data_IF_067008788190
#
_entry.id   IF_067008788190
#
_cell.length_a   1.000
_cell.length_b   1.000
_cell.length_c   1.000
_cell.angle_alpha   90.00
_cell.angle_beta   90.00
_cell.angle_gamma   90.00
#
_symmetry.space_group_name_H-M   'P 1'
#
loop_
_entity.id
_entity.type
_entity.pdbx_description
1 polymer ?
#
# COMPACT_ATOMS: atom_id res chain seq x y z
N UNK A 1 8.36 -9.42 -13.75
CA UNK A 1 7.51 -8.50 -12.70
C UNK A 1 7.54 -6.98 -13.48
N UNK A 2 8.56 -5.82 -13.35
CA UNK A 2 8.16 -4.68 -13.85
C UNK A 2 7.82 -5.07 -15.66
N UNK A 3 8.60 -5.61 -16.53
CA UNK A 3 8.22 -5.88 -17.70
C UNK A 3 6.19 -6.25 -17.55
N UNK A 4 5.84 -6.82 -16.36
CA UNK A 4 4.33 -7.47 -16.62
C UNK A 4 3.50 -5.60 -16.57
N UNK A 5 3.94 -4.79 -16.01
CA UNK A 5 3.26 -3.61 -15.66
C UNK A 5 3.83 -2.78 -16.79
N UNK A 6 4.92 -2.20 -17.05
CA UNK A 6 5.35 -1.88 -18.60
C UNK A 6 4.54 -2.19 -19.48
N UNK A 7 4.24 -3.54 -19.88
CA UNK A 7 3.68 -3.75 -20.89
C UNK A 7 1.92 -3.59 -20.86
N UNK A 8 1.28 -3.59 -19.91
CA UNK A 8 0.15 -2.75 -19.15
C UNK A 8 -0.08 -1.52 -19.50
N UNK A 9 0.97 -0.94 -19.30
CA UNK A 9 1.15 0.70 -19.33
C UNK A 9 0.99 0.97 -20.69
N UNK A 10 2.06 0.43 -21.36
CA UNK A 10 1.85 0.60 -22.51
C UNK A 10 0.95 0.11 -23.76
N UNK A 11 -0.04 -0.98 -23.30
CA UNK A 11 -1.10 -1.14 -23.77
C UNK A 11 -2.47 -0.40 -23.66
N UNK A 12 -2.14 0.51 -22.37
CA UNK A 12 -3.35 1.05 -22.06
C UNK A 12 -3.13 2.09 -23.19
N UNK A 13 -1.24 2.91 -22.69
CA UNK A 13 -1.19 3.97 -23.98
C UNK A 13 -1.23 4.44 -25.11
N UNK A 14 -1.19 3.13 -25.73
CA UNK A 14 -1.86 2.47 -27.40
C UNK A 14 -3.07 2.62 -27.62
N UNK A 15 -3.90 2.37 -26.93
CA UNK A 15 -5.41 2.47 -26.17
C UNK A 15 -5.60 0.88 -27.17
N UNK A 16 -4.49 0.03 -26.77
CA UNK A 16 -5.13 -1.09 -26.87
C UNK A 16 -6.63 -1.88 -26.54
N UNK A 17 -7.20 -2.79 -26.62
CA UNK A 17 -8.47 -3.32 -26.39
C UNK A 17 -8.20 -4.14 -25.38
N UNK A 18 -6.57 -4.42 -24.90
CA UNK A 18 -6.14 -5.14 -23.65
C UNK A 18 -6.77 -4.93 -22.48
N UNK A 19 -8.13 -5.67 -21.95
CA UNK A 19 -8.27 -5.40 -20.34
C UNK A 19 -8.31 -6.91 -19.78
N UNK A 20 -8.34 -6.65 -18.18
CA UNK A 20 -8.48 -7.39 -17.30
C UNK A 20 -10.19 -7.19 -16.49
N UNK A 21 -10.97 -8.25 -16.37
CA UNK A 21 -12.16 -8.02 -16.13
C UNK A 21 -12.06 -7.49 -14.36
N UNK A 22 -12.74 -6.41 -13.98
CA UNK A 22 -12.77 -6.41 -12.57
C UNK A 22 -12.98 -7.35 -10.94
N UNK A 23 -13.35 -8.32 -11.89
CA UNK A 23 -13.47 -9.47 -11.04
C UNK A 23 -12.36 -10.77 -10.66
N UNK A 24 -11.94 -10.49 -11.76
CA UNK A 24 -10.39 -10.93 -12.23
C UNK A 24 -9.29 -10.30 -10.97
N UNK A 25 -9.24 -9.22 -11.69
CA UNK A 25 -8.07 -8.23 -11.01
C UNK A 25 -8.26 -8.59 -9.04
N UNK A 26 -9.54 -8.03 -8.45
CA UNK A 26 -9.96 -8.67 -7.54
C UNK A 26 -9.72 -9.67 -7.17
N UNK A 27 -10.17 -10.95 -7.78
CA UNK A 27 -9.40 -12.54 -7.50
C UNK A 27 -8.15 -12.31 -6.83
N UNK A 28 -7.08 -11.85 -8.08
CA UNK A 28 -5.69 -12.07 -7.99
C UNK A 28 -5.40 -11.34 -6.48
N UNK A 29 -5.67 -10.11 -6.27
CA UNK A 29 -5.50 -9.02 -5.07
C UNK A 29 -5.83 -9.62 -3.89
N UNK A 30 -6.94 -10.43 -3.94
CA UNK A 30 -7.22 -11.87 -2.81
C UNK A 30 -6.47 -12.39 -2.44
N UNK A 31 -5.84 -13.43 -3.37
CA UNK A 31 -4.76 -14.48 -3.04
C UNK A 31 -3.48 -14.16 -3.31
N UNK A 32 -3.45 -12.74 -3.59
CA UNK A 32 -1.95 -11.98 -2.88
C UNK A 32 -2.20 -11.63 -1.54
N UNK A 33 -2.99 -11.10 -1.57
CA UNK A 33 -3.10 -10.62 0.07
C UNK A 33 -3.69 -11.69 1.29
N UNK A 34 -3.94 -12.86 0.50
CA UNK A 34 -4.24 -13.87 1.24
C UNK A 34 -2.54 -15.34 1.54
N UNK A 35 -1.91 -15.15 0.33
CA UNK A 35 -1.13 -15.61 0.45
C UNK A 35 0.33 -15.02 1.38
N UNK A 36 0.37 -13.34 1.01
CA UNK A 36 1.38 -12.81 2.22
C UNK A 36 1.35 -12.50 3.51
N UNK A 37 -0.17 -12.75 3.35
CA UNK A 37 -0.69 -12.98 4.90
C UNK A 37 -0.17 -14.57 6.13
N UNK A 38 -0.56 -15.39 4.77
CA UNK A 38 -0.06 -16.87 5.39
C UNK A 38 0.70 -17.13 5.63
N UNK A 39 2.19 -16.70 4.88
CA UNK A 39 3.44 -16.74 4.77
C UNK A 39 4.16 -15.84 5.69
N UNK A 40 3.90 -14.72 5.87
CA UNK A 40 4.24 -14.20 6.95
C UNK A 40 3.62 -14.79 8.30
N UNK A 41 2.78 -15.03 8.92
CA UNK A 41 1.80 -15.78 10.05
C UNK A 41 2.76 -16.88 10.35
N UNK A 42 2.94 -17.54 9.55
CA UNK A 42 3.92 -18.80 9.57
C UNK A 42 5.08 -18.68 9.86
N UNK A 43 6.26 -17.60 9.32
CA UNK A 43 7.26 -17.05 9.48
C UNK A 43 7.08 -16.33 11.21
N UNK A 44 6.40 -15.75 11.50
CA UNK A 44 6.48 -15.40 13.13
C UNK A 44 6.20 -16.74 14.10
N UNK A 45 5.47 -17.52 13.68
CA UNK A 45 5.03 -18.67 14.16
C UNK A 45 6.83 -19.83 14.40
N UNK A 46 7.71 -19.73 13.75
CA UNK A 46 8.86 -19.91 13.50
C UNK A 46 9.69 -19.24 14.37
N UNK A 47 9.47 -18.19 14.67
CA UNK A 47 10.01 -16.81 15.00
C UNK A 47 9.93 -16.54 16.81
N UNK A 48 8.53 -16.27 16.73
CA UNK A 48 7.96 -15.94 17.97
C UNK A 48 7.81 -15.04 17.86
N UNK A 49 6.68 -14.15 18.88
CA UNK A 49 6.76 -12.83 19.59
C UNK A 49 8.06 -12.22 20.51
N UNK A 50 8.69 -11.41 19.72
CA UNK A 50 9.80 -10.49 20.28
C UNK A 50 9.70 -8.83 20.77
N UNK A 51 10.84 -8.56 20.98
CA UNK A 51 10.57 -6.93 21.26
C UNK A 51 10.94 -6.02 20.00
N UNK A 52 11.88 -6.76 18.83
CA UNK A 52 11.82 -6.18 17.56
C UNK A 52 10.64 -6.15 16.73
N UNK A 53 9.40 -7.10 16.94
CA UNK A 53 8.07 -7.04 16.28
C UNK A 53 7.29 -6.10 16.72
N UNK A 54 7.37 -6.06 18.19
CA UNK A 54 6.42 -5.11 18.74
C UNK A 54 7.08 -3.61 18.38
N UNK A 55 8.59 -3.01 18.28
CA UNK A 55 9.51 -2.05 17.72
C UNK A 55 8.53 -2.02 16.60
N UNK A 56 8.83 -2.67 15.29
CA UNK A 56 8.59 -2.52 14.16
C UNK A 56 7.09 -2.42 13.99
N UNK A 57 6.44 -2.85 14.34
CA UNK A 57 5.06 -2.55 14.31
C UNK A 57 4.52 -1.36 15.22
N UNK A 58 5.34 -0.59 16.45
CA UNK A 58 4.77 0.89 16.67
C UNK A 58 5.23 1.83 15.57
N UNK A 59 6.79 1.32 15.35
CA UNK A 59 7.29 2.36 14.45
C UNK A 59 6.63 2.45 13.11
N UNK A 60 6.03 1.31 12.51
CA UNK A 60 5.16 1.23 11.38
C UNK A 60 3.86 2.08 11.30
N UNK A 61 3.05 1.83 12.90
CA UNK A 61 1.99 2.33 13.28
C UNK A 61 2.07 4.34 13.24
N UNK A 62 3.35 4.22 13.83
CA UNK A 62 4.01 5.63 14.04
C UNK A 62 3.87 6.66 12.62
N UNK A 63 4.55 5.98 11.44
CA UNK A 63 5.35 6.40 10.25
C UNK A 63 3.70 6.37 9.49
N UNK A 64 2.80 5.03 9.68
CA UNK A 64 1.24 5.55 8.93
C UNK A 64 0.53 7.24 9.60
N UNK A 65 0.61 6.65 10.75
CA UNK A 65 0.06 7.85 11.08
C UNK A 65 0.45 9.46 11.02
N UNK A 66 1.75 9.26 10.98
CA UNK A 66 2.62 11.06 10.95
C UNK A 66 2.52 11.41 9.47
N UNK A 67 3.07 10.31 8.29
CA UNK A 67 3.05 10.80 7.06
C UNK A 67 2.07 11.64 6.66
N UNK A 68 0.99 11.23 6.58
CA UNK A 68 -0.25 12.02 6.26
C UNK A 68 0.01 13.30 6.09
N UNK A 69 0.54 13.87 8.06
CA UNK A 69 0.34 15.27 8.08
C UNK A 69 1.61 16.08 7.24
N UNK A 70 2.88 15.29 6.79
CA UNK A 70 3.70 15.72 5.82
C UNK A 70 3.46 15.90 4.40
N UNK A 71 2.20 14.88 3.77
CA UNK A 71 2.12 14.72 2.77
C UNK A 71 0.61 15.61 2.16
N UNK A 72 -0.48 16.38 3.58
CA UNK A 72 -0.86 17.38 3.29
C UNK A 72 -0.13 18.65 3.44
N UNK A 73 0.60 18.74 4.44
CA UNK A 73 1.07 19.97 4.54
C UNK A 73 1.90 20.18 2.78
N UNK A 74 2.66 19.41 2.37
CA UNK A 74 3.39 19.51 0.78
C UNK A 74 2.55 19.72 0.04
N UNK A 75 0.76 18.88 0.16
CA UNK A 75 0.28 19.35 -1.16
C UNK A 75 -0.48 20.26 -1.13
N UNK A 76 -0.84 21.21 0.28
CA UNK A 76 -1.49 22.80 0.52
C UNK A 76 -0.44 23.62 -0.21
N UNK A 77 0.94 23.30 0.11
CA UNK A 77 1.93 24.47 -0.36
C UNK A 77 2.30 24.14 -1.78
N UNK A 78 2.32 23.04 -2.10
CA UNK A 78 2.58 22.56 -3.85
C UNK A 78 1.30 22.70 -5.09
N UNK A 79 0.26 22.50 -4.53
CA UNK A 79 -1.23 22.82 -5.25
C UNK A 79 -1.89 23.31 -4.93
N UNK A 80 -2.92 23.94 -6.20
CA UNK A 80 -4.25 24.44 -5.32
C UNK A 80 -5.11 23.64 -5.09
N UNK A 81 -5.03 22.35 -4.43
CA UNK A 81 -6.17 21.45 -3.77
C UNK A 81 -6.80 21.82 -2.42
N UNK A 82 -7.67 21.45 -2.46
CA UNK A 82 -8.85 21.77 -1.35
C UNK A 82 -8.07 21.12 -0.53
N UNK A 83 -8.58 21.48 0.47
CA UNK A 83 -8.54 20.76 2.42
C UNK A 83 -8.85 19.20 2.08
N UNK A 84 -9.90 19.62 1.51
CA UNK A 84 -10.81 18.30 1.79
C UNK A 84 -9.90 16.91 0.47
N UNK A 85 -9.46 17.51 -0.67
CA UNK A 85 -9.22 16.56 -1.82
C UNK A 85 -7.45 16.13 -1.05
N UNK A 86 -6.78 17.75 -0.93
CA UNK A 86 -5.65 17.22 0.20
C UNK A 86 -4.92 16.19 1.18
N UNK A 87 -6.07 16.23 1.93
CA UNK A 87 -6.38 15.21 2.92
C UNK A 87 -6.89 13.57 2.75
N UNK A 88 -8.03 13.92 1.47
CA UNK A 88 -7.99 12.09 1.05
C UNK A 88 -6.64 12.07 0.19
N UNK A 89 -6.28 12.66 -0.36
CA UNK A 89 -4.69 12.14 -1.20
C UNK A 89 -3.50 12.19 0.17
N UNK A 90 -3.50 12.66 1.08
CA UNK A 90 -2.44 12.33 2.22
C UNK A 90 -3.53 10.70 2.66
N UNK A 91 -4.26 10.60 3.28
CA UNK A 91 -4.52 8.90 3.42
C UNK A 91 -3.74 7.76 3.06
N UNK A 92 -3.67 8.05 1.31
CA UNK A 92 -3.25 6.96 0.22
C UNK A 92 -1.78 7.33 0.65
N UNK A 93 -1.05 8.59 1.03
CA UNK A 93 0.56 8.11 1.39
C UNK A 93 0.78 8.00 2.94
N UNK A 94 0.19 7.93 3.84
CA UNK A 94 0.02 7.53 5.13
C UNK A 94 -0.17 5.16 4.95
N UNK A 95 -1.06 5.41 4.63
CA UNK A 95 -1.38 4.00 4.21
C UNK A 95 -0.42 3.00 3.24
N UNK A 96 -0.83 2.04 2.77
CA UNK A 96 0.61 0.79 2.12
C UNK A 96 0.07 0.73 0.88
N UNK A 97 0.74 -0.19 -0.28
CA UNK A 97 0.37 -0.58 -1.58
C UNK A 97 1.11 -2.13 -0.83
N UNK A 98 0.16 -2.72 -0.64
CA UNK A 98 0.62 -4.27 -0.47
C UNK A 98 1.33 -4.78 -1.77
N UNK A 99 0.65 -4.38 -2.90
CA UNK A 99 1.89 -4.62 -4.15
C UNK A 99 3.08 -4.39 -4.45
N UNK A 100 3.27 -2.86 -3.75
CA UNK A 100 4.90 -2.52 -3.89
C UNK A 100 5.55 -3.29 -2.98
N UNK A 101 4.97 -3.85 -1.55
CA UNK A 101 5.53 -4.29 -0.69
C UNK A 101 5.28 -5.50 -0.93
N UNK A 102 4.53 -6.60 -2.02
CA UNK A 102 5.17 -7.68 -2.07
C UNK A 102 5.88 -7.78 -3.30
N UNK A 103 6.22 -7.03 -4.37
CA UNK A 103 7.31 -6.87 -5.44
C UNK A 103 8.59 -6.60 -4.55
N UNK A 104 8.74 -5.80 -3.49
CA UNK A 104 9.74 -5.58 -2.82
C UNK A 104 10.32 -6.93 -2.32
N UNK A 105 9.33 -7.76 -1.27
CA UNK A 105 9.74 -9.09 -1.39
C UNK A 105 10.41 -9.63 -1.96
N UNK A 106 9.90 -9.70 -3.47
CA UNK A 106 9.93 -10.79 -4.45
C UNK A 106 11.20 -10.82 -5.06
N UNK A 107 11.94 -9.25 -5.11
CA UNK A 107 12.61 -9.11 -5.13
C UNK A 107 14.27 -8.90 -4.11
N UNK A 108 14.13 -8.97 -2.93
CA UNK A 108 15.34 -9.07 -2.00
C UNK A 108 14.87 -10.84 -2.12
N UNK A 109 13.48 -10.97 -2.18
CA UNK A 109 14.13 -13.17 -2.13
C UNK A 109 14.61 -13.29 -3.58
N UNK A 110 14.56 -12.83 -4.35
CA UNK A 110 15.39 -13.07 -5.70
C UNK A 110 16.71 -13.12 -5.80
N UNK A 111 17.38 -12.00 -5.09
CA UNK A 111 18.56 -11.43 -4.62
C UNK A 111 18.93 -12.21 -3.36
N UNK A 112 18.37 -13.47 -2.60
CA UNK A 112 18.83 -13.81 -1.84
C UNK A 112 19.10 -13.13 -0.05
N UNK A 113 18.24 -11.86 -0.46
CA UNK A 113 18.32 -10.76 0.93
C UNK A 113 17.55 -11.38 1.65
N UNK A 114 17.41 -12.11 2.84
CA UNK A 114 16.94 -12.38 4.07
C UNK A 114 15.65 -11.04 4.49
N UNK A 115 14.90 -11.14 5.57
CA UNK A 115 13.87 -9.93 5.80
C UNK A 115 13.33 -10.83 6.62
N UNK A 116 13.09 -9.59 8.02
CA UNK A 116 12.26 -10.08 8.79
C UNK A 116 10.55 -10.75 8.57
N UNK A 117 10.11 -12.11 8.57
CA UNK A 117 8.68 -12.38 8.14
C UNK A 117 7.80 -11.75 8.84
N UNK A 118 7.66 -11.10 9.70
CA UNK A 118 6.89 -10.19 10.69
C UNK A 118 6.91 -8.80 9.70
N UNK A 119 7.32 -8.53 8.95
CA UNK A 119 7.58 -7.25 8.19
C UNK A 119 5.40 -7.15 7.29
N UNK A 120 5.40 -8.46 7.14
CA UNK A 120 3.89 -8.71 6.56
C UNK A 120 2.57 -8.13 7.89
N UNK A 121 2.90 -8.26 9.02
CA UNK A 121 2.15 -7.59 10.08
C UNK A 121 2.45 -5.81 10.49
N UNK A 122 3.48 -5.51 10.35
CA UNK A 122 3.61 -4.05 9.74
C UNK A 122 3.08 -3.64 9.13
N UNK A 123 2.90 -4.11 7.86
CA UNK A 123 2.48 -3.93 6.66
C UNK A 123 0.99 -3.81 7.24
N UNK A 124 0.34 -4.72 7.59
CA UNK A 124 -1.32 -4.77 7.67
C UNK A 124 -1.55 -3.95 9.15
N UNK A 125 -0.82 -3.86 9.82
CA UNK A 125 -0.78 -2.32 10.92
C UNK A 125 -0.74 -1.27 10.80
N UNK A 126 0.11 -0.67 9.26
CA UNK A 126 -0.19 0.39 8.55
C UNK A 126 -1.42 0.84 7.65
N UNK A 127 -2.15 -0.39 7.60
CA UNK A 127 -3.00 -0.08 7.19
C UNK A 127 -4.64 1.39 7.56
N UNK A 128 -4.63 1.14 8.77
CA UNK A 128 -5.95 2.35 8.99
C UNK A 128 -5.31 3.33 9.77
N UNK A 129 -3.83 3.27 10.70
CA UNK A 129 -3.68 4.98 11.22
C UNK A 129 -3.57 6.29 9.89
N UNK A 130 -3.42 6.29 8.60
CA UNK A 130 -3.46 7.31 8.00
C UNK A 130 -4.82 7.32 7.73
N UNK A 131 -6.04 6.97 7.77
CA UNK A 131 -7.23 7.31 7.72
C UNK A 131 -7.95 8.23 8.76
N UNK A 132 -7.12 7.73 9.76
CA UNK A 132 -7.69 7.99 11.12
C UNK A 132 -6.79 9.75 10.74
N UNK A 133 -5.19 9.86 10.71
CA UNK A 133 -5.19 11.43 10.87
C UNK A 133 -5.57 12.02 9.66
N UNK A 134 -5.78 11.30 8.41
CA UNK A 134 -6.61 11.82 7.35
C UNK A 134 -8.20 12.98 7.90
N UNK A 135 -8.57 12.01 8.63
CA UNK A 135 -10.10 12.43 9.07
C UNK A 135 -9.65 13.60 9.97
N UNK A 136 -9.05 13.34 10.92
CA UNK A 136 -8.36 14.16 12.22
C UNK A 136 -8.26 15.97 11.43
N UNK A 137 -7.54 15.82 9.97
CA UNK A 137 -7.25 16.89 9.10
C UNK A 137 -8.11 17.39 8.49
N UNK A 138 -9.19 16.80 8.03
CA UNK A 138 -10.39 16.87 7.72
C UNK A 138 -11.28 17.87 9.13
N UNK A 139 -11.57 17.11 9.72
CA UNK A 139 -12.20 17.42 10.84
C UNK A 139 -11.94 19.27 11.71
N UNK A 140 -10.32 19.04 11.48
CA UNK A 140 -9.88 20.49 11.58
C UNK A 140 -9.87 21.74 10.67
N UNK A 141 -10.60 21.08 9.45
CA UNK A 141 -10.59 22.32 8.46
C UNK A 141 -11.96 23.06 8.25
N UNK A 142 -12.68 22.08 9.28
CA UNK A 142 -14.06 23.14 9.22
C UNK A 142 -14.96 21.95 8.71
N UNK A 143 -14.59 21.26 7.89
CA UNK A 143 -15.39 20.17 7.24
C UNK A 143 -16.13 19.07 7.97
N UNK A 144 -17.32 19.01 8.81
CA UNK A 144 -18.12 18.49 9.60
C UNK A 144 -18.16 16.98 9.21
N UNK A 145 -16.89 16.50 9.64
CA UNK A 145 -16.63 15.04 9.10
C UNK A 145 -16.79 13.88 10.84
N UNK A 146 -17.94 13.48 10.74
CA UNK A 146 -18.15 12.62 11.91
C UNK A 146 -17.84 10.83 11.94
N UNK A 147 -16.68 10.87 13.33
CA UNK A 147 -16.45 9.84 13.68
C UNK A 147 -17.51 9.00 14.09
N UNK A 148 -18.05 7.92 13.32
CA UNK A 148 -19.30 7.51 13.56
C UNK A 148 -19.04 6.04 13.80
N UNK A 149 -19.72 4.87 14.42
CA UNK A 149 -19.65 3.55 14.60
C UNK A 149 -19.28 2.96 12.93
N UNK A 150 -19.70 3.38 12.20
CA UNK A 150 -19.84 2.92 10.78
C UNK A 150 -18.56 3.19 9.86
N UNK A 151 -17.81 4.31 10.36
CA UNK A 151 -17.00 5.08 9.78
C UNK A 151 -15.96 3.88 10.35
N UNK A 152 -15.44 3.74 11.47
CA UNK A 152 -14.82 2.50 12.19
C UNK A 152 -15.05 1.14 11.37
N UNK A 153 -16.08 0.90 11.41
CA UNK A 153 -16.40 -0.52 11.02
C UNK A 153 -15.78 -0.69 9.33
N UNK A 154 -15.99 0.61 8.82
CA UNK A 154 -15.40 0.67 7.21
C UNK A 154 -13.93 0.56 7.54
N UNK A 155 -13.20 1.09 8.84
CA UNK A 155 -12.09 1.03 8.41
C UNK A 155 -11.33 0.03 9.06
N UNK A 156 -12.07 -0.93 10.11
CA UNK A 156 -10.96 -1.75 10.56
C UNK A 156 -11.83 -2.92 10.02
N UNK A 157 -12.75 -3.67 9.71
CA UNK A 157 -13.64 -4.63 8.85
C UNK A 157 -13.18 -4.20 7.16
N UNK A 158 -12.86 -3.39 6.73
CA UNK A 158 -12.05 -3.55 5.61
C UNK A 158 -11.50 -5.20 4.96
N UNK A 159 -12.45 -5.34 3.68
CA UNK A 159 -12.01 -6.66 3.63
C UNK A 159 -10.58 -7.20 3.51
N UNK A 160 -10.19 -6.19 3.00
CA UNK A 160 -8.32 -6.76 2.44
C UNK A 160 -7.73 -6.50 4.07
N UNK A 161 -8.03 -5.96 4.84
CA UNK A 161 -7.26 -5.96 5.98
C UNK A 161 -7.45 -7.29 6.85
N UNK A 162 -9.28 -7.58 6.79
CA UNK A 162 -9.75 -9.13 7.49
C UNK A 162 -9.03 -9.87 6.62
N UNK A 163 -8.96 -9.98 5.34
CA UNK A 163 -8.07 -11.34 4.65
C UNK A 163 -6.97 -11.20 5.08
N UNK A 164 -6.18 -10.27 5.07
CA UNK A 164 -4.28 -10.30 5.32
C UNK A 164 -4.19 -10.45 6.85
N UNK A 165 -5.17 -10.20 7.89
CA UNK A 165 -4.82 -10.45 9.14
C UNK A 165 -5.27 -11.42 9.44
N UNK A 166 -6.71 -12.21 9.12
CA UNK A 166 -7.14 -13.43 9.32
C UNK A 166 -5.92 -14.47 8.33
N UNK A 167 -5.84 -14.29 7.10
CA UNK A 167 -4.29 -15.05 6.47
C UNK A 167 -3.24 -15.26 7.33
N UNK A 168 -2.82 -13.88 8.13
CA UNK A 168 -1.47 -14.29 8.85
C UNK A 168 -1.62 -14.91 10.41
N UNK A 169 -3.13 -14.90 10.92
CA UNK A 169 -3.49 -15.59 11.84
C UNK A 169 -3.83 -17.17 11.86
N UNK A 170 -3.96 -17.09 10.74
CA UNK A 170 -4.52 -18.61 10.19
C UNK A 170 -2.54 -19.64 9.86
N UNK A 171 -1.86 -18.51 9.50
CA UNK A 171 -0.83 -19.17 9.09
C UNK A 171 0.00 -19.11 10.59
N UNK A 172 -0.03 -18.47 11.19
CA UNK A 172 0.43 -18.32 13.10
C UNK A 172 0.16 -19.85 13.14
N UNK A 173 -1.23 -19.89 13.86
CA UNK A 173 -1.28 -21.10 13.93
C UNK A 173 -1.10 -22.00 13.38
N UNK A 174 -1.03 -22.56 12.23
CA UNK A 174 -0.63 -23.97 11.64
C UNK A 174 0.71 -23.66 11.52
N UNK A 175 1.28 -22.93 11.47
CA UNK A 175 2.90 -22.78 11.15
C UNK A 175 3.18 -23.60 9.99
N UNK A 176 4.54 -24.27 9.74
CA UNK A 176 5.17 -25.02 8.65
C UNK A 176 4.11 -26.44 8.05
N UNK A 177 3.39 -26.82 9.16
CA UNK A 177 2.52 -27.93 8.93
C UNK A 177 1.33 -27.26 7.48
N UNK A 178 0.97 -26.35 7.96
CA UNK A 178 -0.23 -25.28 7.23
C UNK A 178 0.35 -24.87 6.21
N UNK A 179 1.53 -24.47 5.99
CA UNK A 179 2.54 -24.36 4.39
C UNK A 179 2.75 -25.54 3.98
N UNK A 180 3.06 -26.61 4.11
CA UNK A 180 3.21 -28.04 3.93
C UNK A 180 1.95 -28.46 2.53
N UNK A 181 0.80 -28.30 3.45
CA UNK A 181 -0.47 -29.36 2.97
C UNK A 181 -1.44 -27.64 1.60
N UNK A 182 -0.67 -26.51 1.58
CA UNK A 182 -1.41 -25.43 0.72
C UNK A 182 -0.38 -25.25 -0.23
N UNK A 183 1.12 -25.52 -0.24
CA UNK A 183 2.50 -24.83 -1.09
C UNK A 183 2.10 -24.61 -2.64
N UNK A 184 1.27 -25.20 -2.99
CA UNK A 184 0.99 -25.83 -4.36
C UNK A 184 0.38 -24.48 -4.79
N UNK A 185 -0.60 -24.11 -3.59
CA UNK A 185 -1.70 -23.00 -4.03
C UNK A 185 -0.80 -21.86 -3.75
N UNK A 186 -0.18 -21.86 -2.54
CA UNK A 186 0.44 -20.03 -1.86
C UNK A 186 1.63 -20.10 -2.54
N UNK A 187 2.41 -21.05 -2.62
CA UNK A 187 3.78 -20.56 -3.42
C UNK A 187 4.00 -21.06 -4.66
N UNK A 188 3.77 -21.56 -5.27
CA UNK A 188 3.95 -22.38 -7.00
C UNK A 188 3.66 -20.83 -7.64
N UNK A 189 1.86 -20.61 -7.78
CA UNK A 189 1.31 -19.69 -8.72
C UNK A 189 1.97 -18.29 -8.47
N UNK A 190 2.31 -17.81 -7.19
CA UNK A 190 2.74 -16.59 -6.43
C UNK A 190 2.53 -15.69 -7.81
N UNK A 191 4.27 -15.85 -7.96
CA UNK A 191 4.87 -14.78 -8.82
C UNK A 191 3.93 -14.99 -10.38
N UNK A 192 3.19 -15.60 -10.69
CA UNK A 192 2.49 -15.55 -12.31
C UNK A 192 1.13 -14.80 -11.96
N UNK A 193 0.58 -14.74 -10.95
CA UNK A 193 -0.71 -14.04 -10.49
C UNK A 193 -0.04 -12.31 -10.19
N UNK A 194 1.61 -12.34 -9.79
CA UNK A 194 1.44 -10.88 -9.02
C UNK A 194 1.93 -10.40 -10.52
N UNK A 195 2.34 -11.22 -11.47
CA UNK A 195 2.54 -11.02 -13.37
C UNK A 195 1.37 -10.21 -13.07
N UNK A 196 0.02 -11.11 -13.59
CA UNK A 196 -1.07 -10.61 -14.11
C UNK A 196 -1.68 -9.40 -13.79
N UNK A 197 -1.10 -8.97 -12.06
CA UNK A 197 -1.90 -8.52 -11.49
C UNK A 197 -0.96 -6.92 -11.55
N UNK A 198 -0.22 -7.33 -11.33
CA UNK A 198 1.21 -5.87 -12.29
C UNK A 198 0.95 -5.35 -13.61
N UNK A 199 0.75 -6.42 -14.69
CA UNK A 199 0.19 -6.06 -15.95
C UNK A 199 -1.55 -5.20 -15.84
N UNK A 200 -2.01 -5.82 -15.29
CA UNK A 200 -3.79 -4.97 -15.12
C UNK A 200 -3.28 -3.37 -14.14
N UNK A 201 -2.77 -3.11 -13.42
CA UNK A 201 -1.70 -2.14 -12.42
C UNK A 201 -1.68 -1.32 -13.65
N UNK A 202 -0.79 -1.76 -14.49
CA UNK A 202 0.07 -0.90 -15.45
C UNK A 202 -1.32 -0.90 -16.67
N UNK A 203 -2.50 -0.79 -17.11
CA UNK A 203 -3.94 -0.82 -17.37
C UNK A 203 -4.37 0.43 -17.01
N UNK A 204 -4.60 0.35 -15.46
CA UNK A 204 -4.93 0.85 -14.50
C UNK A 204 -4.04 2.66 -14.86
N UNK A 205 -3.27 2.17 -14.46
CA UNK A 205 -1.84 3.66 -14.70
C UNK A 205 -2.42 4.16 -15.46
N UNK A 206 -1.88 3.78 -16.65
CA UNK A 206 -2.20 4.26 -18.38
C UNK A 206 -3.48 5.13 -18.24
N UNK A 207 -4.48 4.33 -17.56
CA UNK A 207 -6.25 5.02 -17.63
C UNK A 207 -6.10 6.70 -17.34
N UNK A 208 -5.67 6.10 -16.03
CA UNK A 208 -5.51 7.30 -14.93
C UNK A 208 -4.80 8.18 -15.35
N UNK A 209 -3.24 8.22 -16.44
CA UNK A 209 -2.45 9.28 -16.46
C UNK A 209 -3.09 9.61 -18.15
N UNK A 210 -3.95 9.20 -18.35
CA UNK A 210 -4.68 9.79 -20.02
C UNK A 210 -5.57 10.99 -19.36
N UNK A 211 -6.69 10.36 -18.14
CA UNK A 211 -7.95 10.97 -17.95
C UNK A 211 -7.38 12.07 -17.18
N UNK A 212 -6.00 11.74 -16.41
CA UNK A 212 -5.16 13.30 -15.86
C UNK A 212 -5.22 14.52 -16.23
N UNK A 213 -5.08 14.18 -17.64
CA UNK A 213 -4.62 15.50 -18.69
C UNK A 213 -5.36 16.59 -18.21
N UNK A 214 -4.74 17.75 -17.88
CA UNK A 214 -5.39 19.05 -17.38
C UNK A 214 -5.99 19.35 -15.93
N UNK A 215 -5.82 18.18 -15.12
CA UNK A 215 -6.69 18.15 -13.74
C UNK A 215 -5.65 18.10 -12.46
N UNK A 216 -4.12 17.70 -13.17
CA UNK A 216 -3.10 17.25 -12.21
C UNK A 216 -1.93 18.29 -12.18
N UNK A 217 -1.88 18.85 -11.41
CA UNK A 217 -1.09 20.49 -11.62
C UNK A 217 0.51 19.64 -11.67
N UNK A 218 1.55 20.36 -12.43
CA UNK A 218 3.23 20.04 -12.41
C UNK A 218 3.30 19.78 -10.33
N UNK A 219 2.86 20.89 -9.45
CA UNK A 219 2.79 20.70 -8.03
C UNK A 219 2.60 18.98 -7.56
N UNK A 220 1.32 18.65 -8.39
CA UNK A 220 1.05 17.28 -7.81
C UNK A 220 1.85 16.22 -8.26
N UNK A 221 2.46 16.55 -9.30
CA UNK A 221 3.45 15.35 -10.52
C UNK A 221 4.80 14.99 -9.32
N UNK A 222 4.86 16.65 -8.96
CA UNK A 222 6.40 16.87 -8.31
C UNK A 222 6.07 16.15 -6.67
N UNK A 223 5.00 16.30 -6.40
CA UNK A 223 4.72 15.73 -4.37
C UNK A 223 4.50 13.79 -4.68
N UNK A 224 4.26 13.27 -6.28
CA UNK A 224 4.04 12.41 -6.02
C UNK A 224 5.73 11.44 -6.38
N UNK A 225 6.30 12.29 -6.75
CA UNK A 225 7.89 11.97 -7.03
C UNK A 225 8.57 12.30 -5.59
N UNK A 226 8.64 13.54 -4.77
CA UNK A 226 8.73 13.44 -3.60
C UNK A 226 8.33 12.84 -2.46
N UNK A 227 7.22 12.97 -2.21
CA UNK A 227 6.46 12.38 -1.26
C UNK A 227 7.15 10.80 -0.82
N UNK A 228 7.20 9.99 -1.79
CA UNK A 228 7.84 8.67 -1.51
C UNK A 228 9.33 8.75 -0.84
N UNK A 229 10.26 9.52 -1.85
CA UNK A 229 11.52 9.49 -1.38
C UNK A 229 11.70 10.10 0.43
N UNK A 230 10.51 11.11 0.84
CA UNK A 230 10.42 11.25 2.27
C UNK A 230 10.16 10.28 3.02
N UNK A 231 9.03 9.89 2.36
CA UNK A 231 8.64 8.37 3.41
C UNK A 231 9.70 7.11 3.50
N UNK A 232 10.69 6.90 2.11
CA UNK A 232 11.46 6.21 2.63
C UNK A 232 12.71 6.83 3.16
N UNK A 233 13.31 7.91 3.43
CA UNK A 233 14.04 8.38 4.64
C UNK A 233 13.45 8.32 5.71
N UNK A 234 12.21 8.57 6.37
CA UNK A 234 11.71 8.33 7.00
C UNK A 234 11.09 7.05 7.77
N UNK A 235 11.06 5.67 6.61
CA UNK A 235 11.12 4.36 6.75
C UNK A 235 12.15 4.06 7.07
N UNK A 236 13.76 4.51 6.46
CA UNK A 236 15.06 4.22 6.82
C UNK A 236 15.56 4.58 8.40
N UNK A 237 15.01 5.52 9.06
CA UNK A 237 15.21 6.12 10.12
C UNK A 237 14.92 5.67 11.16
N UNK A 238 13.08 4.92 11.03
CA UNK A 238 12.25 3.85 12.06
C UNK A 238 13.18 2.75 12.06
N UNK A 239 14.06 2.11 10.56
CA UNK A 239 14.47 0.82 10.58
C UNK A 239 15.77 0.92 11.31
N UNK A 240 16.43 1.81 11.36
CA UNK A 240 17.96 1.74 11.65
C UNK A 240 17.24 1.86 13.21
N UNK A 241 17.11 2.80 13.83
CA UNK A 241 16.72 3.24 15.47
C UNK A 241 16.40 1.64 15.74
N UNK A 242 15.54 0.30 15.46
CA UNK A 242 14.76 -0.63 15.71
C UNK A 242 15.96 -1.50 15.35
N UNK A 243 17.39 -1.35 14.35
CA UNK A 243 18.17 -2.52 14.09
C UNK A 243 17.37 -3.65 13.09
N UNK A 244 16.74 -3.06 12.30
CA UNK A 244 16.00 -4.03 11.23
C UNK A 244 17.07 -4.59 10.57
N UNK A 245 17.02 -5.99 9.77
CA UNK A 245 18.39 -6.56 8.97
C UNK A 245 18.33 -5.52 7.36
N UNK A 246 18.91 -5.34 6.76
CA UNK A 246 18.81 -4.53 5.75
C UNK A 246 17.98 -5.07 4.54
N UNK A 247 17.31 -5.82 4.48
CA UNK A 247 16.29 -6.97 4.30
C UNK A 247 15.06 -5.97 4.82
N UNK A 248 14.52 -5.89 5.98
CA UNK A 248 13.65 -5.29 6.61
C UNK A 248 13.46 -4.15 6.45
N UNK A 249 14.66 -3.46 6.73
CA UNK A 249 14.94 -1.77 6.24
C UNK A 249 14.71 -1.37 5.09
N UNK A 250 14.92 -2.52 4.13
CA UNK A 250 14.56 -2.23 2.60
C UNK A 250 12.82 -2.13 2.53
N UNK A 251 12.55 -3.14 3.24
CA UNK A 251 10.67 -3.23 3.26
C UNK A 251 10.07 -1.89 4.16
N UNK A 252 10.35 -1.67 5.54
CA UNK A 252 10.19 -0.56 5.99
C UNK A 252 10.23 0.98 5.23
N UNK A 253 11.05 1.05 4.64
CA UNK A 253 11.34 2.04 3.60
C UNK A 253 10.43 1.86 2.56
N UNK A 254 9.81 0.79 1.83
CA UNK A 254 9.22 0.42 0.58
C UNK A 254 7.89 0.60 1.40
N UNK A 255 7.41 0.35 2.49
CA UNK A 255 6.28 0.17 3.13
C UNK A 255 5.67 2.10 3.08
N UNK A 256 6.66 2.66 3.98
CA UNK A 256 6.88 4.04 4.33
C UNK A 256 6.63 4.93 3.13
N UNK A 257 7.16 4.32 1.67
CA UNK A 257 7.48 5.43 0.60
C UNK A 257 6.24 4.87 -0.73
N UNK A 258 5.45 4.00 0.16
CA UNK A 258 4.31 3.29 -0.69
C UNK A 258 3.33 4.25 -0.36
N UNK A 259 2.22 4.55 -1.76
CA UNK A 259 0.65 5.10 -1.88
C UNK A 259 -0.57 3.98 -1.31
N UNK A 260 -1.37 3.97 -0.53
CA UNK A 260 -2.48 2.79 -0.76
C UNK A 260 -3.39 3.46 -2.18
N UNK A 261 -3.66 2.26 -2.84
CA UNK A 261 -5.08 2.50 -4.28
C UNK A 261 -5.41 1.00 -3.75
N UNK A 262 -5.61 0.57 -2.82
CA UNK A 262 -6.97 -0.86 -2.44
C UNK A 262 -7.88 -0.46 -1.70
N UNK A 263 -6.90 -0.07 0.11
CA UNK A 263 -7.98 -0.05 1.05
C UNK A 263 -8.76 1.16 1.13
N UNK A 264 -7.32 2.52 1.19
CA UNK A 264 -7.79 3.39 1.41
C UNK A 264 -8.82 4.44 0.60
N UNK A 265 -9.18 4.13 -0.65
CA UNK A 265 -10.23 4.37 -1.75
C UNK A 265 -11.80 3.94 -1.66
N UNK A 266 -11.88 2.64 -0.57
CA UNK A 266 -12.82 2.05 0.02
C UNK A 266 -13.48 2.82 1.20
N UNK A 267 -12.43 2.93 2.02
CA UNK A 267 -12.95 4.30 3.14
C UNK A 267 -12.79 5.21 2.91
N UNK A 268 -12.00 6.13 1.56
CA UNK A 268 -12.54 7.46 1.71
C UNK A 268 -13.83 7.77 1.23
N UNK A 269 -14.49 6.78 -0.26
CA UNK A 269 -15.93 7.15 -0.49
C UNK A 269 -16.62 7.20 0.44
N UNK A 270 -16.11 6.43 1.90
CA UNK A 270 -17.41 6.50 3.42
C UNK A 270 -17.24 7.82 4.14
N UNK A 271 -16.21 7.86 4.20
CA UNK A 271 -15.59 8.98 5.05
C UNK A 271 -15.63 10.74 4.45
N UNK A 272 -15.59 10.61 2.91
CA UNK A 272 -14.96 11.52 2.56
C UNK A 272 -15.90 12.16 0.89
N UNK A 273 -17.64 11.66 0.99
CA UNK A 273 -17.93 11.49 -0.47
C UNK A 273 -18.05 12.43 -1.43
N UNK A 274 -17.44 13.57 -1.28
CA UNK A 274 -16.93 14.45 -1.72
C UNK A 274 -15.41 15.20 -2.07
N UNK A 275 -14.85 14.01 -1.74
CA UNK A 275 -13.57 14.76 -2.45
C UNK A 275 -13.00 13.62 -3.56
N UNK A 276 -12.56 13.95 -4.86
CA UNK A 276 -12.32 13.54 -6.02
C UNK A 276 -11.39 12.31 -6.18
N UNK A 277 -11.78 11.18 -5.87
CA UNK A 277 -11.19 10.34 -6.05
C UNK A 277 -10.19 9.83 -7.31
N UNK A 278 -10.29 10.66 -8.36
CA UNK A 278 -9.25 10.47 -9.46
C UNK A 278 -8.08 11.27 -9.30
N UNK A 279 -8.25 12.48 -8.59
CA UNK A 279 -7.09 13.13 -8.35
C UNK A 279 -5.74 12.00 -7.53
N UNK A 280 -6.36 11.59 -6.49
CA UNK A 280 -5.63 10.06 -5.04
C UNK A 280 -5.55 9.45 -5.92
N UNK A 281 -6.34 8.59 -6.76
CA UNK A 281 -6.15 7.32 -7.37
C UNK A 281 -4.99 7.25 -8.70
N UNK A 282 -4.98 8.89 -9.55
CA UNK A 282 -3.89 9.04 -10.27
C UNK A 282 -2.68 9.32 -9.65
N UNK A 283 -2.72 10.08 -8.24
CA UNK A 283 -1.06 10.14 -7.90
C UNK A 283 -0.54 9.03 -7.38
N UNK A 284 -1.32 8.28 -6.08
CA UNK A 284 -1.23 6.73 -5.81
C UNK A 284 -0.51 5.94 -7.17
N UNK A 285 -1.32 5.48 -8.47
CA UNK A 285 -1.06 4.56 -8.86
C UNK A 285 -0.31 5.08 -10.23
N UNK A 286 -0.71 6.34 -10.67
CA UNK A 286 -0.20 6.79 -12.27
C UNK A 286 0.97 7.19 -11.82
N UNK A 287 1.19 7.78 -10.83
CA UNK A 287 2.54 8.45 -10.80
C UNK A 287 3.67 7.56 -9.54
N UNK A 288 3.21 7.49 -8.32
CA UNK A 288 4.02 7.16 -7.52
C UNK A 288 4.25 5.59 -7.10
N UNK A 289 3.39 4.57 -7.68
CA UNK A 289 3.49 3.39 -8.01
C UNK A 289 4.32 2.94 -8.66
N UNK A 290 4.73 3.63 -10.02
CA UNK A 290 5.37 3.51 -11.41
C UNK A 290 7.05 3.92 -11.20
N UNK A 291 6.98 5.18 -10.28
CA UNK A 291 8.20 6.09 -9.71
C UNK A 291 8.92 4.48 -8.45
N UNK A 292 7.92 4.18 -7.73
CA UNK A 292 8.61 3.15 -6.69
C UNK A 292 9.04 1.31 -7.30
N UNK A 293 8.42 1.20 -8.16
CA UNK A 293 8.90 0.16 -8.99
C UNK A 293 9.74 0.35 -9.94
N UNK A 294 10.36 1.05 -10.18
CA UNK A 294 11.58 1.72 -11.48
C UNK A 294 12.56 2.42 -10.75
N UNK A 295 12.08 3.34 -9.53
CA UNK A 295 13.64 4.06 -9.15
C UNK A 295 13.74 4.09 -7.38
N UNK A 296 12.45 3.64 -6.84
CA UNK A 296 12.36 3.34 -5.17
C UNK A 296 12.57 1.74 -4.98
#
# INVERSE_FOLDING_TARGET
MILSFVLGLFASIARSELSVPEAAAKMMSLYLLFAIGFKGGVAVAGHGIDGHLLAAMAGGIALSFLLPFLAFALLRMSTGLSALDAAAVAAHYGSISIVTFVTATSVLSAQGIASEGYMVAVAAAMEAPAIVSALWLVARSGAGVRMDARLWHEILLNGSIVLLVGAFLIGAVTGEAGMDRISAFVVAPFQGVLCLFLLDMGLVAGRGLRGARGVISLGAVVFGVVMPILGAVAGLAVALIIGLSPGGAALMMTLAASASYIAVPAAMRVALPEANPSISLTLSLGITFPFNLTVG
#
